data_IF_261946585227
#
_entry.id   IF_261946585227
#
_cell.length_a   1.000
_cell.length_b   1.000
_cell.length_c   1.000
_cell.angle_alpha   90.00
_cell.angle_beta   90.00
_cell.angle_gamma   90.00
#
_symmetry.space_group_name_H-M   'P 1'
#
loop_
_entity.id
_entity.type
_entity.pdbx_description
1 polymer ?
#
# COMPACT_ATOMS: atom_id res chain seq x y z
N UNK A 1 10.48 8.63 19.45
CA UNK A 1 9.45 8.33 20.83
C UNK A 1 9.43 6.36 19.88
N UNK A 2 9.72 5.64 20.43
CA UNK A 2 8.84 3.98 19.72
C UNK A 2 7.97 4.12 20.60
N UNK A 3 6.72 4.40 20.15
CA UNK A 3 5.20 3.91 20.61
C UNK A 3 5.53 2.80 20.97
N UNK A 4 4.95 1.82 21.98
CA UNK A 4 5.21 0.53 22.50
C UNK A 4 3.96 -0.33 21.22
N UNK A 5 4.72 -0.81 20.74
CA UNK A 5 3.78 -1.62 19.84
C UNK A 5 3.88 -2.64 19.61
N UNK A 6 2.42 -3.39 20.40
CA UNK A 6 1.94 -4.62 20.42
C UNK A 6 2.03 -5.27 19.62
N UNK A 7 2.94 -6.25 19.00
CA UNK A 7 2.11 -7.74 18.33
C UNK A 7 1.40 -8.67 18.93
N UNK A 8 0.35 -9.15 18.31
CA UNK A 8 -0.51 -9.07 17.40
C UNK A 8 -1.22 -7.40 17.41
N UNK A 9 -1.30 -6.51 16.43
CA UNK A 9 -2.12 -5.54 16.98
C UNK A 9 -3.88 -5.34 16.95
N UNK A 10 -4.30 -6.75 16.53
CA UNK A 10 -5.92 -7.17 16.83
C UNK A 10 -5.61 -7.12 18.17
N UNK A 11 -4.55 -7.49 19.24
CA UNK A 11 -5.04 -7.56 20.15
C UNK A 11 -5.43 -6.16 21.40
N UNK A 12 -4.90 -5.10 20.31
CA UNK A 12 -5.43 -3.98 20.99
C UNK A 12 -6.99 -3.29 19.83
N UNK A 13 -7.65 -3.73 19.65
CA UNK A 13 -8.46 -3.71 18.38
C UNK A 13 -9.19 -2.08 18.25
N UNK A 14 -8.92 -1.22 19.52
CA UNK A 14 -9.26 0.12 19.24
C UNK A 14 -8.27 0.73 18.70
N UNK A 15 -7.07 0.38 18.10
CA UNK A 15 -5.84 1.04 18.01
C UNK A 15 -5.63 0.70 16.34
N UNK A 16 -6.58 -0.01 16.05
CA UNK A 16 -6.69 -0.28 14.47
C UNK A 16 -7.53 0.29 13.83
N UNK A 17 -7.42 0.72 12.84
CA UNK A 17 -8.89 1.59 12.00
C UNK A 17 -9.06 1.29 10.27
N UNK A 18 -9.89 1.29 9.91
CA UNK A 18 -9.90 1.84 8.39
C UNK A 18 -9.55 2.89 8.29
N UNK A 19 -9.45 3.31 7.00
CA UNK A 19 -8.75 4.50 6.09
C UNK A 19 -9.82 5.90 6.80
N UNK A 20 -11.29 5.67 6.88
CA UNK A 20 -12.62 5.80 7.00
C UNK A 20 -12.64 6.67 8.71
N UNK A 21 -11.68 5.89 9.05
CA UNK A 21 -12.02 6.00 10.95
C UNK A 21 -12.43 4.57 11.98
N UNK A 22 -13.41 3.77 11.00
CA UNK A 22 -13.70 2.65 11.84
C UNK A 22 -12.85 1.87 12.58
N UNK A 23 -12.92 1.86 13.57
CA UNK A 23 -12.42 0.87 14.70
C UNK A 23 -12.37 -0.25 14.32
N UNK A 24 -11.23 -1.50 14.31
CA UNK A 24 -11.74 -2.77 14.45
C UNK A 24 -12.58 -3.24 15.27
N UNK A 25 -12.28 -2.50 16.10
CA UNK A 25 -13.61 -3.27 17.80
C UNK A 25 -15.04 -3.00 17.38
N UNK A 26 -15.53 -2.02 16.31
CA UNK A 26 -16.83 -1.76 16.08
C UNK A 26 -17.31 -2.61 14.86
N UNK A 27 -16.50 -3.36 14.46
CA UNK A 27 -16.92 -4.16 13.27
C UNK A 27 -17.69 -4.84 13.70
N UNK A 28 -19.22 -5.50 13.39
CA UNK A 28 -19.70 -6.50 13.17
C UNK A 28 -20.36 -6.83 12.37
N UNK A 29 -20.84 -8.09 12.34
CA UNK A 29 -21.97 -8.62 11.03
C UNK A 29 -23.17 -7.70 10.98
N UNK A 30 -23.94 -7.24 12.64
CA UNK A 30 -25.27 -6.92 12.81
C UNK A 30 -25.16 -5.25 12.11
N UNK A 31 -23.82 -4.54 11.70
CA UNK A 31 -23.43 -3.34 11.47
C UNK A 31 -23.21 -3.10 10.30
N UNK A 32 -22.78 -4.34 9.59
CA UNK A 32 -22.68 -4.73 8.24
C UNK A 32 -24.25 -4.35 7.54
N UNK A 33 -24.45 -5.65 7.88
CA UNK A 33 -25.70 -6.17 7.39
C UNK A 33 -27.13 -4.95 7.61
N UNK A 34 -26.93 -3.71 8.21
CA UNK A 34 -27.36 -2.94 8.75
C UNK A 34 -27.12 -1.32 7.62
N UNK A 35 -25.81 -1.36 7.20
CA UNK A 35 -25.65 -0.64 6.39
C UNK A 35 -25.15 0.24 7.04
N UNK A 36 -24.35 0.35 8.30
CA UNK A 36 -24.10 1.09 9.27
C UNK A 36 -22.31 1.29 8.43
N UNK A 37 -21.71 -0.16 8.42
CA UNK A 37 -20.41 0.05 8.31
C UNK A 37 -20.42 -0.47 6.45
N UNK A 38 -20.21 0.15 5.15
CA UNK A 38 -19.89 -0.22 4.21
C UNK A 38 -18.91 -1.35 4.26
N UNK A 39 -19.09 -2.25 3.67
CA UNK A 39 -18.22 -3.26 3.20
C UNK A 39 -16.86 -2.90 2.82
N UNK A 40 -17.16 -1.85 1.29
CA UNK A 40 -16.38 -1.23 0.58
C UNK A 40 -14.78 -0.54 1.39
N UNK A 41 -15.77 -0.05 2.66
CA UNK A 41 -14.97 0.64 3.61
C UNK A 41 -13.57 -0.50 4.32
N UNK A 42 -14.31 -1.86 4.10
CA UNK A 42 -13.50 -2.90 4.72
C UNK A 42 -12.23 -2.92 4.57
N UNK A 43 -10.77 -2.31 4.16
CA UNK A 43 -9.82 -2.50 3.92
C UNK A 43 -8.87 -2.04 5.05
N UNK A 44 -7.44 -2.47 5.01
CA UNK A 44 -6.12 -1.62 5.66
C UNK A 44 -5.95 -0.10 5.45
N UNK A 45 -5.98 0.72 6.74
CA UNK A 45 -5.13 2.09 6.60
C UNK A 45 -3.66 1.92 6.28
N UNK A 46 -3.23 2.97 6.03
CA UNK A 46 -1.61 2.86 5.65
C UNK A 46 -1.20 2.94 6.81
N UNK A 47 -1.50 3.76 7.79
CA UNK A 47 -1.08 3.81 9.25
C UNK A 47 -0.80 2.61 10.10
N UNK A 48 -1.79 1.28 9.94
CA UNK A 48 -1.45 0.06 10.18
C UNK A 48 -0.31 -0.55 9.62
N UNK A 49 -0.44 -0.49 8.20
CA UNK A 49 0.59 -1.06 7.43
C UNK A 49 2.30 -0.35 7.77
N UNK A 50 2.24 0.86 8.30
CA UNK A 50 3.68 1.66 8.77
C UNK A 50 4.05 0.88 10.19
N UNK A 51 2.74 0.74 11.02
CA UNK A 51 2.79 -0.02 12.32
C UNK A 51 3.48 -1.24 12.28
N UNK A 52 3.10 -1.92 11.29
CA UNK A 52 3.36 -3.44 10.64
C UNK A 52 4.88 -2.87 10.45
N UNK A 53 4.94 -2.33 9.55
CA UNK A 53 6.88 -1.87 8.84
C UNK A 53 7.83 -1.67 10.26
N UNK A 54 7.17 -0.98 11.54
CA UNK A 54 7.61 -0.66 12.47
C UNK A 54 7.87 -2.09 13.31
N UNK A 55 7.25 -2.91 13.73
CA UNK A 55 7.32 -4.12 13.76
C UNK A 55 8.35 -5.31 13.24
N UNK A 56 8.06 -5.37 11.78
CA UNK A 56 9.09 -6.08 11.11
C UNK A 56 10.78 -5.59 11.46
N UNK A 57 10.63 -4.28 11.25
CA UNK A 57 12.44 -3.24 11.57
C UNK A 57 12.38 -3.90 13.16
N UNK A 58 12.06 -4.12 13.86
CA UNK A 58 12.40 -4.03 15.29
C UNK A 58 12.47 -5.86 14.93
N UNK A 59 12.03 -6.75 14.37
CA UNK A 59 12.21 -7.93 14.37
C UNK A 59 13.69 -8.25 13.38
N UNK A 60 14.18 -7.55 13.02
CA UNK A 60 15.42 -7.27 11.86
C UNK A 60 14.88 -8.16 10.62
N UNK A 61 13.33 -7.61 9.96
CA UNK A 61 13.16 -7.91 8.85
C UNK A 61 13.00 -6.37 7.99
N UNK A 62 13.99 -5.94 7.84
CA UNK A 62 14.13 -4.80 7.10
C UNK A 62 13.27 -4.36 5.73
N UNK A 63 13.30 -5.44 4.79
CA UNK A 63 12.92 -5.95 3.59
C UNK A 63 11.24 -5.83 3.82
N UNK A 64 10.86 -6.44 4.40
CA UNK A 64 9.28 -6.69 5.21
C UNK A 64 8.66 -5.15 5.58
N UNK A 65 9.78 -4.45 6.19
CA UNK A 65 9.36 -3.21 6.16
C UNK A 65 9.24 -2.56 5.42
N UNK A 66 10.23 -2.41 4.38
CA UNK A 66 10.37 -1.75 3.03
C UNK A 66 8.79 -2.22 2.18
N UNK A 67 8.50 -3.04 2.30
CA UNK A 67 7.19 -3.75 1.28
C UNK A 67 5.96 -3.28 2.49
N UNK A 68 6.02 -3.13 3.44
CA UNK A 68 4.79 -2.32 4.01
C UNK A 68 4.32 -1.03 3.69
N UNK A 69 5.65 -0.38 3.75
CA UNK A 69 5.63 1.36 3.33
C UNK A 69 4.74 1.80 1.89
N UNK A 70 5.84 0.85 1.19
CA UNK A 70 5.55 0.53 -0.35
C UNK A 70 3.66 0.64 -0.30
N UNK A 71 3.30 -0.51 0.02
CA UNK A 71 2.05 -1.12 0.29
C UNK A 71 1.41 0.20 0.95
N UNK A 72 1.70 0.90 2.00
CA UNK A 72 1.48 2.09 2.62
C UNK A 72 1.08 2.95 1.27
N UNK A 73 1.70 3.05 0.43
CA UNK A 73 1.25 4.42 -0.27
C UNK A 73 0.33 3.54 -1.45
N UNK A 74 0.19 2.79 -1.79
CA UNK A 74 -0.63 2.25 -2.51
C UNK A 74 -2.14 1.70 -2.02
N UNK A 75 -2.87 2.55 -0.77
CA UNK A 75 -3.90 2.19 -0.54
C UNK A 75 -4.88 3.14 -1.04
N UNK A 76 -4.13 4.74 -1.34
CA UNK A 76 -4.90 5.51 -2.18
C UNK A 76 -5.13 5.30 -3.77
N UNK A 77 -4.47 3.98 -4.52
CA UNK A 77 -4.28 4.04 -5.72
C UNK A 77 -5.37 3.12 -5.61
N UNK A 78 -6.60 3.42 -6.85
CA UNK A 78 -7.59 2.95 -7.00
C UNK A 78 -7.29 1.22 -7.44
N UNK A 79 -8.16 0.37 -7.22
CA UNK A 79 -7.83 -1.28 -7.15
C UNK A 79 -7.74 -1.36 -8.77
N UNK A 80 -8.74 -0.92 -9.41
CA UNK A 80 -8.47 -1.04 -11.03
C UNK A 80 -7.09 -0.50 -11.59
N UNK A 81 -6.42 0.66 -11.01
CA UNK A 81 -5.51 1.41 -11.40
C UNK A 81 -4.05 0.79 -11.31
N UNK A 82 -4.26 -0.55 -10.27
CA UNK A 82 -3.35 -1.21 -8.99
C UNK A 82 -3.02 -2.30 -10.45
N UNK A 83 -3.97 -2.89 -10.83
CA UNK A 83 -4.04 -3.62 -11.67
C UNK A 83 -3.31 -3.07 -13.39
N UNK A 84 -3.41 -1.86 -13.57
CA UNK A 84 -3.03 -1.34 -14.85
C UNK A 84 -1.47 -1.59 -14.80
N UNK A 85 -1.33 -0.51 -13.28
CA UNK A 85 0.01 -0.47 -13.28
C UNK A 85 0.74 -1.99 -13.14
N UNK A 86 0.33 -2.44 -12.60
CA UNK A 86 1.01 -3.89 -12.40
C UNK A 86 1.43 -4.60 -13.91
N UNK A 87 0.01 -4.82 -14.85
CA UNK A 87 0.33 -4.96 -15.82
C UNK A 87 1.32 -4.27 -17.33
N UNK A 88 1.29 -2.95 -16.87
CA UNK A 88 2.48 -2.16 -17.12
C UNK A 88 3.68 -2.58 -17.31
N UNK A 89 4.12 -3.25 -16.19
CA UNK A 89 5.38 -3.62 -15.08
C UNK A 89 5.35 -5.01 -15.57
N UNK A 90 4.50 -5.48 -16.23
CA UNK A 90 5.29 -7.27 -17.20
C UNK A 90 6.19 -6.88 -18.05
N UNK A 91 6.86 -7.68 -18.35
CA UNK A 91 7.82 -7.70 -19.55
C UNK A 91 7.01 -7.50 -21.01
N UNK A 92 7.70 -6.45 -21.89
CA UNK A 92 6.19 -5.99 -22.99
C UNK A 92 4.64 -5.12 -22.64
N UNK A 93 4.97 -5.21 -21.56
CA UNK A 93 4.00 -4.26 -20.63
C UNK A 93 3.13 -3.06 -21.21
N UNK A 94 4.71 -2.10 -21.47
CA UNK A 94 4.41 -0.56 -21.55
C UNK A 94 5.61 -0.19 -21.98
N UNK A 95 5.98 0.88 -22.84
CA UNK A 95 7.03 1.23 -23.25
C UNK A 95 7.76 2.47 -21.90
N UNK A 96 8.94 2.50 -22.26
CA UNK A 96 9.51 3.55 -21.13
C UNK A 96 9.01 5.10 -20.80
N UNK A 97 8.69 5.33 -21.64
CA UNK A 97 7.69 6.86 -21.39
C UNK A 97 6.76 6.08 -20.63
N UNK A 98 5.62 5.41 -21.26
CA UNK A 98 4.45 5.05 -20.14
C UNK A 98 4.55 4.62 -18.46
N UNK A 99 5.81 3.79 -18.64
CA UNK A 99 6.80 3.73 -17.20
C UNK A 99 6.66 5.11 -16.22
N UNK A 100 7.55 6.37 -16.91
CA UNK A 100 7.95 7.37 -16.67
C UNK A 100 6.10 7.84 -16.54
N UNK A 101 5.28 8.28 -17.15
CA UNK A 101 4.13 8.77 -16.76
C UNK A 101 3.91 8.26 -15.65
N UNK A 102 3.83 6.67 -15.29
CA UNK A 102 2.78 6.10 -14.21
C UNK A 102 3.70 6.44 -13.29
N UNK A 103 4.87 6.56 -12.96
CA UNK A 103 5.86 6.94 -11.78
C UNK A 103 5.66 8.76 -11.62
N UNK A 104 5.42 8.86 -12.61
CA UNK A 104 5.04 10.85 -12.24
C UNK A 104 3.42 11.02 -11.48
N UNK A 105 2.87 10.18 -12.24
CA UNK A 105 1.48 9.59 -11.49
C UNK A 105 1.65 9.04 -10.23
N UNK A 106 2.23 8.18 -9.47
CA UNK A 106 2.07 7.78 -8.42
C UNK A 106 3.02 8.95 -7.58
N UNK A 107 3.79 9.51 -7.97
CA UNK A 107 4.33 11.11 -6.83
C UNK A 107 3.49 11.68 -6.87
N UNK A 108 2.78 12.38 -8.13
CA UNK A 108 2.23 13.82 -8.34
C UNK A 108 0.51 13.96 -7.84
N UNK A 109 -0.11 12.52 -8.02
CA UNK A 109 -1.34 12.43 -7.19
C UNK A 109 -1.67 11.73 -6.16
N UNK A 110 -1.16 10.49 -6.06
CA UNK A 110 -1.18 9.90 -4.74
C UNK A 110 -0.21 9.88 -3.77
N UNK A 111 0.94 10.65 -4.32
CA UNK A 111 2.22 10.80 -3.16
C UNK A 111 2.63 9.33 -2.84
N UNK A 112 2.64 8.49 -3.70
CA UNK A 112 3.32 7.28 -3.55
C UNK A 112 4.74 7.31 -4.19
N UNK A 113 5.77 8.36 -3.41
CA UNK A 113 7.40 8.68 -3.59
C UNK A 113 7.85 7.15 -3.85
N UNK A 114 7.85 6.14 -2.82
CA UNK A 114 8.66 4.91 -3.12
C UNK A 114 8.35 4.30 -4.11
N UNK A 115 6.90 4.18 -4.43
CA UNK A 115 6.10 3.48 -5.83
C UNK A 115 6.74 3.90 -7.16
N UNK A 116 6.88 5.29 -7.27
CA UNK A 116 7.52 6.05 -8.03
C UNK A 116 8.80 5.57 -8.65
N UNK A 117 9.84 5.88 -7.20
CA UNK A 117 11.29 5.74 -7.93
C UNK A 117 11.11 4.07 -8.30
N UNK A 118 10.73 2.88 -7.23
CA UNK A 118 10.36 1.96 -7.67
C UNK A 118 9.72 1.93 -9.37
N UNK A 119 8.99 2.32 -9.71
CA UNK A 119 8.57 2.26 -11.64
C UNK A 119 9.78 2.76 -12.35
N UNK A 120 10.37 3.90 -11.88
CA UNK A 120 11.35 4.56 -12.75
C UNK A 120 12.95 3.45 -13.44
N UNK A 121 13.09 3.11 -11.46
CA UNK A 121 14.02 1.97 -11.80
C UNK A 121 13.57 0.81 -12.67
N UNK A 122 12.81 0.64 -12.67
CA UNK A 122 12.30 -0.44 -13.60
C UNK A 122 12.07 -0.26 -15.10
N UNK A 123 11.63 0.95 -15.32
CA UNK A 123 11.57 1.84 -17.03
C UNK A 123 13.19 1.60 -17.14
N UNK A 124 14.25 2.45 -16.30
CA UNK A 124 15.94 2.19 -16.59
C UNK A 124 16.04 0.75 -17.27
N UNK A 125 16.05 -0.57 -15.66
CA UNK A 125 16.23 -1.79 -16.08
C UNK A 125 16.14 -2.87 -16.83
N UNK A 126 14.80 -2.09 -17.97
CA UNK A 126 13.98 -2.70 -18.76
C UNK A 126 14.56 -2.21 -20.17
N UNK A 127 14.60 -0.86 -20.42
CA UNK A 127 15.05 -0.45 -21.42
C UNK A 127 16.51 -0.87 -21.90
N UNK A 128 17.78 -1.34 -21.17
CA UNK A 128 19.10 -2.03 -20.64
C UNK A 128 18.46 -3.31 -21.17
N UNK A 129 17.21 -4.30 -20.87
CA UNK A 129 17.52 -5.15 -20.69
C UNK A 129 16.72 -5.84 -22.19
N UNK A 130 16.21 -4.75 -22.96
CA UNK A 130 15.20 -4.72 -23.97
C UNK A 130 13.54 -5.68 -23.41
N UNK A 131 13.56 -5.29 -22.55
CA UNK A 131 11.69 -5.98 -21.72
C UNK A 131 11.03 -4.69 -21.89
N UNK A 132 11.42 -3.34 -22.20
CA UNK A 132 10.23 -2.68 -23.10
C UNK A 132 10.27 -2.47 -24.72
#
# INVERSE_FOLDING_TARGET
MSDDIHYPLADNPDDVETPEGTKLSEITLEKVVEGEIDGEELVISPETLEKQAQIAEQEGRPQVARNFRRAAELTEVPDDRILEIYNALRPSGADKETLQEIADELENEYGAEINAEHVREAAEVYEERGLV
#
